data_IF_124919873171
#
_entry.id   IF_124919873171
#
_cell.length_a   1.000
_cell.length_b   1.000
_cell.length_c   1.000
_cell.angle_alpha   90.00
_cell.angle_beta   90.00
_cell.angle_gamma   90.00
#
_symmetry.space_group_name_H-M   'P 1'
#
loop_
_entity.id
_entity.type
_entity.pdbx_description
1 polymer ?
#
# COMPACT_ATOMS: atom_id res chain seq x y z
N UNK A 1 98.57 5.75 42.35
CA UNK A 1 98.28 7.02 41.74
C UNK A 1 97.54 7.02 40.78
N UNK A 2 96.72 7.54 40.21
CA UNK A 2 96.09 7.68 39.68
C UNK A 2 94.68 7.91 39.16
N UNK A 3 94.00 8.81 38.98
CA UNK A 3 92.92 9.36 38.92
C UNK A 3 91.97 9.18 38.03
N UNK A 4 91.17 9.02 38.54
CA UNK A 4 89.15 8.99 38.61
C UNK A 4 88.97 9.97 37.42
N UNK A 5 87.86 9.42 36.47
CA UNK A 5 87.43 10.65 35.71
C UNK A 5 85.66 9.83 35.52
N UNK A 6 84.83 10.09 35.91
CA UNK A 6 83.42 10.04 35.67
C UNK A 6 83.08 10.69 34.58
N UNK A 7 81.97 9.97 33.52
CA UNK A 7 81.71 10.96 32.61
C UNK A 7 80.15 11.06 32.85
N UNK A 8 79.69 11.92 32.71
CA UNK A 8 78.42 12.76 33.08
C UNK A 8 77.10 12.09 32.51
N UNK A 9 76.62 11.77 33.29
CA UNK A 9 74.82 11.35 32.50
C UNK A 9 73.92 12.25 32.06
N UNK A 10 73.92 11.62 30.56
CA UNK A 10 73.05 12.56 29.95
C UNK A 10 71.45 12.25 30.11
N UNK A 11 70.52 12.77 30.97
CA UNK A 11 69.23 12.87 31.05
C UNK A 11 68.54 12.56 29.86
N UNK A 12 67.86 11.62 29.67
CA UNK A 12 67.04 11.60 28.05
C UNK A 12 65.74 12.40 28.87
N UNK A 13 65.78 13.16 27.36
CA UNK A 13 63.95 13.97 27.91
C UNK A 13 62.65 13.34 27.46
N UNK A 14 61.97 12.70 27.99
CA UNK A 14 60.93 12.35 27.32
C UNK A 14 59.83 12.88 26.09
N UNK A 15 60.19 12.68 25.39
CA UNK A 15 59.18 12.95 24.06
C UNK A 15 57.57 13.11 24.31
N UNK A 16 57.12 14.01 24.58
CA UNK A 16 55.86 14.11 25.06
C UNK A 16 55.16 14.01 23.73
N UNK A 17 55.28 13.72 22.63
CA UNK A 17 54.68 13.38 21.26
C UNK A 17 53.00 13.41 21.60
N UNK A 18 52.42 14.68 21.93
CA UNK A 18 50.70 14.59 22.34
C UNK A 18 50.49 14.55 21.04
N UNK A 19 49.46 13.65 21.28
CA UNK A 19 47.73 13.59 20.41
C UNK A 19 47.30 14.36 19.71
N UNK A 20 47.91 15.72 20.18
CA UNK A 20 47.47 16.65 19.92
C UNK A 20 47.45 17.48 18.52
N UNK A 21 48.54 17.09 17.75
CA UNK A 21 48.83 16.95 16.51
C UNK A 21 48.71 16.61 15.21
N UNK A 22 47.70 15.15 15.72
CA UNK A 22 47.04 14.78 15.10
C UNK A 22 45.69 15.45 14.38
N UNK A 23 44.92 16.35 15.32
CA UNK A 23 43.68 16.78 14.63
C UNK A 23 44.52 18.00 14.13
N UNK A 24 45.20 18.58 13.76
CA UNK A 24 45.54 19.64 12.90
C UNK A 24 46.09 19.52 11.39
N UNK A 25 45.60 18.42 11.20
CA UNK A 25 46.10 17.63 9.64
C UNK A 25 44.56 18.41 8.93
N UNK A 26 44.74 18.76 7.80
CA UNK A 26 43.63 19.10 6.77
C UNK A 26 42.59 18.41 6.28
N UNK A 27 43.67 16.76 7.03
CA UNK A 27 43.33 15.33 5.56
C UNK A 27 42.46 15.10 7.18
N UNK A 28 42.39 15.03 8.10
CA UNK A 28 42.23 14.45 9.26
C UNK A 28 40.61 15.92 9.60
N UNK A 29 40.30 16.36 9.33
CA UNK A 29 39.28 17.70 9.63
C UNK A 29 38.23 17.39 8.36
N UNK A 30 39.21 17.18 7.33
CA UNK A 30 38.08 17.08 6.19
C UNK A 30 37.35 15.59 6.33
N UNK A 31 38.15 14.47 6.66
CA UNK A 31 37.74 12.75 6.63
C UNK A 31 36.48 13.33 8.11
N UNK A 32 36.40 13.68 9.07
CA UNK A 32 36.17 14.05 9.84
C UNK A 32 34.36 14.50 9.96
N UNK A 33 34.62 15.53 8.71
CA UNK A 33 33.69 16.26 8.46
C UNK A 33 32.82 15.04 7.64
N UNK A 34 33.61 14.58 6.95
CA UNK A 34 32.84 14.38 5.79
C UNK A 34 31.77 13.02 6.44
N UNK A 35 32.51 12.09 7.43
CA UNK A 35 32.22 11.15 8.11
C UNK A 35 30.59 11.66 9.01
N UNK A 36 31.33 13.29 9.93
CA UNK A 36 29.82 14.04 10.22
C UNK A 36 28.99 14.16 9.70
N UNK A 37 29.15 14.23 8.11
CA UNK A 37 28.25 14.79 7.01
C UNK A 37 27.12 13.30 6.64
N UNK A 38 27.87 12.52 6.61
CA UNK A 38 27.61 10.93 5.90
C UNK A 38 26.51 10.49 7.61
N UNK A 39 27.13 10.65 8.91
CA UNK A 39 26.33 10.53 9.72
C UNK A 39 24.99 11.67 10.33
N UNK A 40 25.21 12.37 9.68
CA UNK A 40 23.69 13.48 9.66
C UNK A 40 22.81 13.09 8.68
N UNK A 41 23.38 12.76 7.48
CA UNK A 41 22.60 12.15 6.12
C UNK A 41 22.01 11.11 6.76
N UNK A 42 22.46 10.50 7.26
CA UNK A 42 21.82 8.80 7.77
C UNK A 42 21.06 9.17 8.28
N UNK A 43 21.15 9.95 9.76
CA UNK A 43 20.28 10.25 10.92
C UNK A 43 18.99 11.07 10.21
N UNK A 44 19.09 11.90 9.13
CA UNK A 44 18.40 12.20 8.62
C UNK A 44 17.20 11.71 8.23
N UNK A 45 17.82 10.58 6.92
CA UNK A 45 17.29 9.47 6.63
C UNK A 45 15.96 8.83 7.39
N UNK A 46 17.12 8.35 8.48
CA UNK A 46 16.39 7.65 9.40
C UNK A 46 15.11 8.47 10.40
N UNK A 47 15.22 9.48 10.82
CA UNK A 47 14.38 10.20 11.30
C UNK A 47 13.42 10.84 10.19
N UNK A 48 13.53 11.16 9.14
CA UNK A 48 12.44 11.18 7.96
C UNK A 48 11.65 10.03 7.45
N UNK A 49 12.44 8.66 7.20
CA UNK A 49 11.83 7.45 6.91
C UNK A 49 10.98 7.28 8.05
N UNK A 50 11.85 7.50 9.50
CA UNK A 50 10.74 6.99 10.72
C UNK A 50 9.35 7.65 10.70
N UNK A 51 9.16 8.77 9.54
CA UNK A 51 7.81 9.72 9.65
C UNK A 51 6.78 8.77 9.27
N UNK A 52 7.23 7.49 8.49
CA UNK A 52 6.47 6.43 8.34
C UNK A 52 5.50 5.46 9.43
N UNK A 53 6.39 5.65 10.52
CA UNK A 53 6.81 4.44 11.77
C UNK A 53 5.56 5.21 12.73
N UNK A 54 5.14 6.53 13.13
CA UNK A 54 4.46 7.41 13.70
C UNK A 54 2.72 6.88 13.90
N UNK A 55 2.52 6.11 13.29
CA UNK A 55 0.68 5.81 13.14
C UNK A 55 -0.03 6.66 12.57
N UNK A 56 0.37 7.49 11.57
CA UNK A 56 -0.47 8.39 11.49
C UNK A 56 -0.69 8.04 9.77
N UNK A 57 -2.15 7.87 9.40
CA UNK A 57 -2.40 7.59 8.18
C UNK A 57 -2.25 8.67 7.15
N UNK A 58 -1.57 8.18 6.18
CA UNK A 58 -1.64 8.80 5.10
C UNK A 58 -3.07 9.03 4.11
N UNK A 59 -3.13 9.68 4.01
CA UNK A 59 -4.41 10.13 3.34
C UNK A 59 -4.25 9.95 1.80
N UNK A 60 -5.55 9.25 1.11
CA UNK A 60 -5.60 9.51 -0.43
C UNK A 60 -5.63 10.52 -1.01
N UNK A 61 -4.43 10.23 -2.29
CA UNK A 61 -4.10 11.83 -2.78
C UNK A 61 -5.17 12.66 -3.84
N UNK A 62 -5.95 11.42 -4.30
CA UNK A 62 -7.30 11.91 -5.05
C UNK A 62 -8.47 10.97 -5.04
N UNK A 63 -9.32 11.41 -3.69
CA UNK A 63 -10.54 10.09 -3.27
C UNK A 63 -11.14 9.92 -4.10
N UNK A 64 -11.77 8.59 -4.29
CA UNK A 64 -13.23 8.08 -5.39
C UNK A 64 -14.81 9.10 -5.07
N UNK A 65 -14.90 9.68 -6.32
CA UNK A 65 -16.39 10.39 -5.91
C UNK A 65 -17.40 9.64 -5.23
N UNK A 66 -17.74 9.58 -3.98
CA UNK A 66 -18.88 8.96 -2.67
C UNK A 66 -20.05 9.31 -3.45
N UNK A 67 -20.36 9.95 -4.28
CA UNK A 67 -21.74 10.28 -4.80
C UNK A 67 -22.17 9.26 -6.25
N UNK A 68 -20.76 8.86 -6.78
CA UNK A 68 -20.87 7.73 -7.48
C UNK A 68 -20.61 6.12 -7.22
N UNK A 69 -20.31 5.94 -5.51
CA UNK A 69 -20.03 4.96 -5.09
C UNK A 69 -21.33 3.99 -4.13
N UNK A 70 -21.86 2.65 -5.13
CA UNK A 70 -22.55 2.11 -4.40
C UNK A 70 -22.10 0.45 -4.06
N UNK A 71 -22.50 -0.09 -2.93
CA UNK A 71 -21.29 -1.20 -2.26
C UNK A 71 -19.85 -1.06 -3.05
N UNK A 72 -19.35 -2.34 -3.51
CA UNK A 72 -18.47 -2.20 -4.74
C UNK A 72 -18.06 -1.52 -5.92
N UNK A 73 -19.14 -1.09 -6.23
CA UNK A 73 -19.60 -0.45 -7.78
C UNK A 73 -19.33 1.20 -7.21
N UNK A 74 -18.38 1.78 -8.26
CA UNK A 74 -17.98 3.38 -8.95
C UNK A 74 -18.89 3.43 -9.91
N UNK A 75 -19.53 4.50 -10.09
CA UNK A 75 -20.30 5.07 -11.39
C UNK A 75 -21.72 5.05 -11.64
N UNK A 76 -22.18 5.14 -13.26
CA UNK A 76 -23.28 5.20 -12.89
C UNK A 76 -23.87 3.22 -13.11
N UNK A 77 -24.96 2.98 -13.12
CA UNK A 77 -25.40 1.88 -13.00
C UNK A 77 -25.80 1.72 -14.68
N UNK A 78 -25.79 2.47 -15.28
CA UNK A 78 -26.21 2.39 -16.72
C UNK A 78 -24.96 2.81 -17.72
N UNK A 79 -23.85 2.79 -16.94
CA UNK A 79 -22.54 3.25 -18.10
C UNK A 79 -22.43 2.06 -18.95
N UNK A 80 -22.20 1.92 -19.62
CA UNK A 80 -21.74 0.96 -21.14
C UNK A 80 -21.00 0.19 -21.02
N UNK A 81 -19.66 0.36 -20.42
CA UNK A 81 -18.45 -0.36 -19.80
C UNK A 81 -18.49 -0.23 -18.70
N UNK A 82 -17.69 -1.94 -18.08
CA UNK A 82 -17.76 -2.09 -17.04
C UNK A 82 -16.58 -2.53 -17.09
N UNK A 83 -15.92 -2.46 -15.99
CA UNK A 83 -14.15 -2.30 -15.39
C UNK A 83 -14.36 -3.27 -14.09
N UNK A 84 -14.08 -4.46 -14.35
CA UNK A 84 -13.81 -5.34 -12.72
C UNK A 84 -12.39 -5.34 -12.38
N UNK A 85 -11.99 -4.98 -11.57
CA UNK A 85 -11.15 -5.09 -10.99
C UNK A 85 -11.12 -6.20 -9.83
N UNK A 86 -9.94 -6.97 -9.90
CA UNK A 86 -9.56 -8.03 -8.83
C UNK A 86 -8.09 -7.35 -8.50
N UNK A 87 -8.29 -7.57 -7.07
CA UNK A 87 -7.29 -6.92 -6.35
C UNK A 87 -6.82 -7.92 -5.19
N UNK A 88 -5.96 -7.57 -4.52
CA UNK A 88 -5.15 -7.87 -2.92
C UNK A 88 -4.62 -6.55 -2.02
N UNK A 89 -4.81 -6.52 -1.19
CA UNK A 89 -4.46 -5.49 -0.09
C UNK A 89 -3.31 -5.27 -0.20
N UNK A 90 -2.76 -6.71 -0.10
CA UNK A 90 -1.17 -7.00 0.41
C UNK A 90 -0.56 -6.54 -1.09
N UNK A 91 -0.93 -6.71 -2.07
CA UNK A 91 -0.16 -6.46 -3.37
C UNK A 91 0.37 -5.30 -3.80
N UNK A 92 1.44 -5.03 -4.21
CA UNK A 92 2.74 -3.81 -4.37
C UNK A 92 1.87 -3.41 -5.65
N UNK A 93 1.70 -4.44 -6.31
CA UNK A 93 1.31 -3.41 -7.84
C UNK A 93 -0.12 -3.13 -7.75
N UNK A 94 -1.44 -3.50 -6.86
CA UNK A 94 -2.27 -3.46 -6.87
C UNK A 94 -2.32 -2.04 -6.25
N UNK A 95 -1.71 -1.22 -5.01
CA UNK A 95 -1.62 -0.30 -4.03
C UNK A 95 -0.92 0.65 -5.62
N UNK A 96 0.09 0.37 -6.40
CA UNK A 96 0.70 0.87 -7.65
C UNK A 96 -0.71 1.30 -8.81
N UNK A 97 -1.38 0.73 -8.84
CA UNK A 97 -2.68 1.18 -9.89
C UNK A 97 -3.08 1.69 -8.91
N UNK A 98 -3.83 1.52 -7.75
CA UNK A 98 -4.63 2.76 -6.69
C UNK A 98 -4.10 4.17 -6.82
N UNK A 99 -2.43 4.39 -7.10
CA UNK A 99 -2.52 5.32 -6.23
C UNK A 99 -2.03 6.22 -8.37
N UNK A 100 -1.49 5.09 -9.08
CA UNK A 100 -1.13 5.71 -10.17
C UNK A 100 -3.15 6.28 -11.65
N UNK A 101 -3.18 4.73 -11.44
CA UNK A 101 -4.22 4.46 -12.44
C UNK A 101 -5.79 4.28 -12.43
N UNK A 102 -6.36 4.06 -11.24
CA UNK A 102 -7.57 4.27 -10.57
C UNK A 102 -8.21 5.61 -11.05
N UNK A 103 -7.54 6.73 -10.57
CA UNK A 103 -7.91 7.75 -10.02
C UNK A 103 -8.07 8.56 -11.54
N UNK A 104 -7.11 8.45 -12.69
CA UNK A 104 -7.36 8.65 -13.65
C UNK A 104 -8.49 8.23 -15.10
N UNK A 105 -8.59 6.70 -14.52
CA UNK A 105 -9.57 6.19 -14.83
C UNK A 105 -11.33 6.75 -14.52
N UNK A 106 -11.00 6.77 -13.12
CA UNK A 106 -12.41 7.44 -12.36
C UNK A 106 -12.42 8.55 -13.01
N UNK A 107 -11.57 9.90 -13.18
CA UNK A 107 -11.60 10.73 -13.95
C UNK A 107 -12.03 11.16 -15.38
N UNK A 108 -11.23 9.95 -16.10
CA UNK A 108 -11.86 10.20 -17.42
C UNK A 108 -13.04 9.78 -17.81
N UNK A 109 -13.55 8.61 -17.47
CA UNK A 109 -14.33 7.69 -17.71
C UNK A 109 -15.64 7.51 -16.82
N UNK A 110 -15.83 7.23 -15.80
CA UNK A 110 -16.26 7.23 -14.68
C UNK A 110 -17.50 8.35 -14.09
N UNK A 111 -16.23 9.32 -13.80
CA UNK A 111 -17.16 10.71 -13.68
C UNK A 111 -18.12 11.49 -14.68
N UNK A 112 -17.67 10.97 -15.78
CA UNK A 112 -18.18 11.16 -16.98
C UNK A 112 -19.49 9.96 -17.14
N UNK A 113 -19.70 9.00 -16.90
CA UNK A 113 -20.82 8.50 -16.78
C UNK A 113 -20.84 7.26 -17.86
N UNK A 114 -19.39 7.25 -18.56
CA UNK A 114 -19.04 6.13 -19.59
C UNK A 114 -18.46 5.19 -19.19
N UNK A 115 -18.22 4.87 -18.27
CA UNK A 115 -17.75 3.47 -17.55
C UNK A 115 -18.21 3.52 -16.11
N UNK A 116 -18.15 1.98 -15.73
CA UNK A 116 -18.15 1.95 -14.29
C UNK A 116 -17.22 0.74 -13.88
N UNK A 117 -16.80 0.95 -12.23
CA UNK A 117 -15.82 0.12 -11.63
C UNK A 117 -16.23 -1.16 -11.08
N UNK A 118 -16.08 -2.05 -10.72
CA UNK A 118 -16.97 -2.99 -9.74
C UNK A 118 -15.19 -3.82 -9.03
N UNK A 119 -15.16 -3.87 -7.64
CA UNK A 119 -14.22 -4.03 -7.23
C UNK A 119 -14.53 -5.92 -6.75
N UNK A 120 -13.44 -7.14 -6.85
CA UNK A 120 -14.05 -8.15 -6.70
C UNK A 120 -12.22 -8.27 -5.93
N UNK A 121 -12.39 -8.87 -4.20
CA UNK A 121 -11.98 -9.65 -3.33
C UNK A 121 -10.84 -10.63 -4.07
N UNK A 122 -9.95 -10.44 -4.00
CA UNK A 122 -8.84 -11.68 -4.27
C UNK A 122 -7.55 -11.79 -3.48
N UNK A 123 -7.91 -11.80 -2.33
CA UNK A 123 -6.96 -12.05 -1.06
C UNK A 123 -6.83 -13.77 -0.83
N UNK A 124 -5.10 -13.42 -1.85
CA UNK A 124 -4.77 -15.06 -1.50
C UNK A 124 -3.24 -14.80 -1.06
N UNK A 125 -2.66 -13.49 -0.94
CA UNK A 125 -0.99 -13.25 -0.76
C UNK A 125 -1.43 -13.39 0.96
N UNK A 126 -2.16 -13.53 1.24
CA UNK A 126 -2.17 -13.41 2.87
C UNK A 126 -1.69 -15.44 3.82
N UNK A 127 -0.51 -15.19 4.35
CA UNK A 127 0.16 -16.49 5.09
C UNK A 127 -0.52 -16.90 6.16
N UNK A 128 -0.78 -18.05 5.90
CA UNK A 128 -1.42 -19.45 6.86
C UNK A 128 -2.68 -19.73 6.66
N UNK A 129 -3.39 -20.36 7.48
CA UNK A 129 -4.50 -21.51 7.52
C UNK A 129 -5.49 -20.96 8.27
N UNK A 130 -5.02 -19.71 9.54
CA UNK A 130 -6.03 -18.98 10.23
C UNK A 130 -6.22 -17.57 9.54
N UNK A 131 -7.76 -17.21 8.62
CA UNK A 131 -8.06 -16.65 8.15
C UNK A 131 -8.64 -15.12 9.39
N UNK A 132 -8.34 -15.17 10.62
CA UNK A 132 -8.43 -14.29 11.89
C UNK A 132 -6.80 -13.51 11.62
N UNK A 133 -6.36 -13.96 11.01
CA UNK A 133 -4.13 -14.07 10.99
C UNK A 133 -4.05 -13.30 9.77
N UNK A 134 -4.67 -13.76 8.43
CA UNK A 134 -4.45 -13.34 7.50
C UNK A 134 -4.72 -12.26 7.08
N UNK A 135 -3.60 -11.46 6.79
CA UNK A 135 -3.44 -10.03 6.20
C UNK A 135 -4.06 -9.22 5.02
N UNK A 136 -4.58 -10.12 4.18
CA UNK A 136 -5.08 -9.64 2.85
C UNK A 136 -6.71 -10.23 2.86
N UNK A 137 -6.70 -11.29 3.77
CA UNK A 137 -8.20 -11.32 4.16
C UNK A 137 -8.76 -10.73 5.10
N UNK A 138 -8.32 -9.91 6.28
CA UNK A 138 -8.53 -8.76 7.44
C UNK A 138 -8.57 -7.57 6.67
N UNK A 139 -7.77 -7.16 5.58
CA UNK A 139 -7.72 -6.07 4.99
C UNK A 139 -9.48 -6.01 4.11
N UNK A 140 -9.70 -6.98 3.31
CA UNK A 140 -11.05 -7.37 3.13
C UNK A 140 -12.07 -7.19 3.23
N UNK A 141 -12.06 -7.93 4.58
CA UNK A 141 -13.07 -8.15 5.84
C UNK A 141 -13.34 -6.20 6.23
N UNK A 142 -12.41 -5.98 6.68
CA UNK A 142 -12.51 -4.49 6.69
C UNK A 142 -13.06 -3.73 6.07
N UNK A 143 -12.72 -3.83 4.35
CA UNK A 143 -13.70 -2.75 2.95
C UNK A 143 -14.73 -3.23 3.32
N UNK A 144 -15.14 -4.71 3.65
CA UNK A 144 -16.77 -5.01 3.41
C UNK A 144 -17.22 -4.25 4.45
N UNK A 145 -16.99 -4.18 5.56
CA UNK A 145 -17.28 -3.68 6.96
C UNK A 145 -17.95 -2.37 6.78
N UNK A 146 -17.10 -1.59 5.82
CA UNK A 146 -17.21 0.10 5.44
C UNK A 146 -17.76 -0.06 4.20
N UNK A 147 -18.40 -1.31 3.46
CA UNK A 147 -19.41 -1.26 2.43
C UNK A 147 -20.99 -1.11 3.27
N UNK A 148 -20.54 -2.22 4.34
CA UNK A 148 -22.17 -2.09 4.55
C UNK A 148 -22.62 -0.71 5.27
N UNK A 149 -21.30 0.27 5.07
CA UNK A 149 -21.82 1.75 5.74
C UNK A 149 -21.84 2.67 4.67
N UNK A 150 -21.63 2.35 3.39
CA UNK A 150 -21.52 3.03 2.42
C UNK A 150 -20.22 3.61 2.06
N UNK A 151 -18.83 3.30 2.65
CA UNK A 151 -17.56 4.07 2.86
C UNK A 151 -16.98 2.93 2.14
N UNK A 152 -16.86 1.69 1.02
CA UNK A 152 -15.92 0.90 0.73
C UNK A 152 -15.05 1.51 -0.13
N UNK A 153 -15.05 3.04 -1.15
CA UNK A 153 -14.46 2.95 -2.34
C UNK A 153 -13.27 4.02 -1.21
N UNK A 154 -13.92 4.79 -0.37
CA UNK A 154 -13.09 5.56 0.31
C UNK A 154 -12.06 4.34 1.47
N UNK A 155 -13.14 3.52 1.81
CA UNK A 155 -11.92 2.81 2.81
C UNK A 155 -10.42 1.75 2.25
N UNK A 156 -11.33 1.17 0.97
CA UNK A 156 -10.28 1.05 0.17
C UNK A 156 -9.03 1.49 -0.44
N UNK A 157 -9.41 2.61 -0.77
CA UNK A 157 -7.90 3.93 -1.03
C UNK A 157 -7.44 3.97 0.17
N UNK A 158 -7.99 3.79 1.68
CA UNK A 158 -7.07 4.41 2.69
C UNK A 158 -6.42 2.97 2.97
N UNK A 159 -6.68 1.76 2.53
CA UNK A 159 -5.99 0.78 2.67
C UNK A 159 -4.46 0.19 1.71
N UNK A 160 -4.51 1.26 0.14
CA UNK A 160 -3.61 1.34 -0.35
C UNK A 160 -2.88 1.87 -0.39
N UNK A 161 -3.31 3.20 -0.08
CA UNK A 161 -2.41 4.29 0.78
C UNK A 161 -1.48 3.81 1.88
N UNK A 162 -2.19 3.10 2.71
CA UNK A 162 -0.97 2.89 3.62
C UNK A 162 -0.76 1.40 3.84
N UNK A 163 -0.25 1.18 2.91
CA UNK A 163 0.24 -0.16 2.56
C UNK A 163 1.44 -0.73 2.89
N UNK A 164 2.36 -1.54 3.79
CA UNK A 164 3.69 -2.11 3.87
C UNK A 164 4.30 -2.27 3.03
N UNK A 165 5.53 -1.81 3.35
CA UNK A 165 6.55 -2.43 2.21
C UNK A 165 6.81 -4.21 1.90
N UNK A 166 6.41 -4.66 2.47
CA UNK A 166 6.42 -6.12 2.80
C UNK A 166 5.20 -6.54 3.21
N UNK A 167 4.82 -7.90 2.13
CA UNK A 167 3.45 -8.48 2.14
C UNK A 167 3.68 -9.31 3.55
N UNK A 168 2.50 -9.44 4.44
CA UNK A 168 2.60 -10.23 5.92
C UNK A 168 3.75 -9.67 6.39
N UNK A 169 3.81 -8.24 6.45
CA UNK A 169 4.95 -7.80 7.36
C UNK A 169 3.92 -6.99 8.68
N UNK A 170 2.55 -7.56 8.81
CA UNK A 170 2.13 -7.24 10.32
C UNK A 170 1.69 -5.58 9.95
N UNK A 171 1.46 -4.68 8.61
CA UNK A 171 0.98 -3.66 8.38
C UNK A 171 -0.85 -3.90 8.72
N UNK A 172 -1.26 -4.35 7.85
CA UNK A 172 -2.76 -4.84 7.95
C UNK A 172 -3.35 -5.30 9.06
N UNK A 173 -3.50 -4.99 10.49
CA UNK A 173 -3.64 -4.94 11.56
C UNK A 173 -4.73 -4.40 11.92
N UNK A 174 -5.42 -4.98 13.12
CA UNK A 174 -6.68 -3.99 13.49
C UNK A 174 -6.52 -2.75 13.94
N UNK A 175 -5.28 -1.91 14.42
CA UNK A 175 -5.20 -0.87 14.74
C UNK A 175 -5.05 0.15 13.49
N UNK A 176 -4.65 -0.23 12.62
CA UNK A 176 -5.03 0.49 11.16
C UNK A 176 -6.66 0.60 10.73
N UNK A 177 -6.87 -0.50 10.73
CA UNK A 177 -8.21 -0.44 10.57
C UNK A 177 -9.50 -0.02 10.85
N UNK A 178 -8.44 0.43 12.34
CA UNK A 178 -9.93 0.99 13.27
C UNK A 178 -9.36 2.54 13.18
N UNK A 179 -8.22 3.03 12.66
CA UNK A 179 -7.30 4.47 12.62
C UNK A 179 -8.26 4.56 10.85
N UNK A 180 -7.86 3.72 10.23
CA UNK A 180 -9.15 4.20 8.98
C UNK A 180 -10.93 4.82 9.14
N UNK A 181 -11.12 3.21 9.85
CA UNK A 181 -12.47 3.67 10.17
C UNK A 181 -13.02 5.15 11.51
N UNK A 182 -12.29 5.71 11.88
CA UNK A 182 -12.44 6.98 12.68
C UNK A 182 -12.42 7.69 11.80
N UNK A 183 -10.97 7.68 10.69
CA UNK A 183 -10.94 8.80 9.74
C UNK A 183 -12.05 8.94 8.58
N UNK A 184 -12.79 8.14 8.63
CA UNK A 184 -13.96 7.93 7.56
C UNK A 184 -15.42 8.49 8.50
N UNK A 185 -14.96 8.46 9.65
CA UNK A 185 -16.28 8.80 10.79
C UNK A 185 -17.12 7.63 10.55
N UNK A 186 -16.88 6.47 10.43
CA UNK A 186 -17.76 5.26 10.56
C UNK A 186 -18.05 4.61 12.26
N UNK A 187 -19.61 3.89 11.95
CA UNK A 187 -20.31 4.06 13.73
C UNK A 187 -18.85 2.59 14.07
N UNK A 188 -18.46 2.94 14.86
CA UNK A 188 -17.45 1.87 15.45
C UNK A 188 -18.41 0.79 15.90
N UNK A 189 -19.06 0.85 16.80
CA UNK A 189 -20.01 -0.69 17.27
C UNK A 189 -20.00 -1.35 16.32
N UNK A 190 -20.73 -0.87 15.14
CA UNK A 190 -21.19 -1.84 14.26
C UNK A 190 -19.96 -2.24 13.31
N UNK A 191 -18.68 -1.50 13.09
CA UNK A 191 -17.75 -2.05 12.46
C UNK A 191 -16.62 -3.10 12.99
N UNK A 192 -17.09 -2.67 14.77
CA UNK A 192 -16.17 -3.65 15.44
C UNK A 192 -16.93 -5.63 15.31
N UNK A 193 -18.38 -5.32 15.74
CA UNK A 193 -19.64 -6.21 15.21
C UNK A 193 -19.31 -6.80 14.19
N UNK A 194 -19.24 -5.78 12.43
CA UNK A 194 -18.88 -6.18 11.48
C UNK A 194 -17.64 -7.05 11.63
N UNK A 195 -16.09 -6.55 11.77
CA UNK A 195 -15.14 -7.67 12.01
C UNK A 195 -14.96 -9.13 12.57
N UNK A 196 -15.47 -9.33 13.59
CA UNK A 196 -15.53 -10.16 13.95
C UNK A 196 -16.63 -11.56 13.40
N UNK A 197 -17.43 -10.84 12.75
CA UNK A 197 -18.42 -11.72 11.55
C UNK A 197 -17.75 -12.41 10.57
N UNK A 198 -17.80 -13.74 10.97
CA UNK A 198 -17.72 -15.02 9.85
C UNK A 198 -18.12 -15.46 9.09
N UNK A 199 -18.95 -14.61 8.67
CA UNK A 199 -19.99 -14.74 7.42
C UNK A 199 -19.40 -13.32 6.51
N UNK A 200 -18.65 -12.24 6.89
CA UNK A 200 -17.74 -11.57 6.07
C UNK A 200 -16.26 -11.92 5.47
N UNK A 201 -15.70 -12.77 6.66
CA UNK A 201 -14.78 -14.04 6.42
C UNK A 201 -14.97 -15.03 4.86
N UNK A 202 -16.23 -15.46 5.61
CA UNK A 202 -16.68 -16.00 3.89
C UNK A 202 -16.85 -15.84 2.65
N UNK A 203 -17.73 -15.04 2.63
CA UNK A 203 -18.10 -13.95 1.66
C UNK A 203 -16.65 -13.34 1.04
N UNK A 204 -15.64 -12.85 1.47
CA UNK A 204 -14.28 -12.77 0.86
C UNK A 204 -13.56 -14.18 0.56
N UNK A 205 -13.41 -15.05 1.31
CA UNK A 205 -13.10 -16.51 0.47
C UNK A 205 -13.76 -16.57 -0.21
N UNK A 206 -15.43 -16.51 -0.66
CA UNK A 206 -15.77 -17.21 -1.45
C UNK A 206 -15.73 -16.83 -3.03
N UNK A 207 -15.54 -14.78 -2.77
CA UNK A 207 -15.33 -14.22 -3.96
C UNK A 207 -14.18 -14.08 -4.59
N UNK A 208 -12.81 -14.51 -3.53
CA UNK A 208 -11.32 -15.02 -4.28
C UNK A 208 -11.72 -16.44 -5.20
N UNK A 209 -12.20 -17.45 -4.12
CA UNK A 209 -12.09 -18.79 -4.70
C UNK A 209 -13.33 -18.59 -6.45
N UNK A 210 -14.04 -17.78 -6.46
CA UNK A 210 -15.00 -17.40 -7.90
C UNK A 210 -13.89 -16.59 -8.54
N UNK A 211 -13.36 -15.60 -8.30
CA UNK A 211 -12.30 -15.24 -9.24
C UNK A 211 -10.97 -16.43 -9.85
N UNK A 212 -10.90 -16.90 -8.46
CA UNK A 212 -9.74 -18.33 -9.42
C UNK A 212 -10.89 -19.06 -10.53
N UNK A 213 -11.85 -19.41 -9.68
CA UNK A 213 -12.20 -20.39 -10.87
C UNK A 213 -12.95 -19.43 -12.18
N UNK A 214 -13.07 -17.97 -11.81
CA UNK A 214 -13.13 -17.38 -13.49
C UNK A 214 -11.78 -17.32 -14.13
N UNK A 215 -10.50 -17.71 -13.79
CA UNK A 215 -9.33 -17.70 -14.50
C UNK A 215 -8.60 -16.54 -14.27
N UNK A 216 -8.98 -16.23 -12.82
CA UNK A 216 -7.86 -14.88 -12.50
C UNK A 216 -7.11 -15.33 -11.94
N UNK A 217 -5.27 -14.68 -12.47
CA UNK A 217 -4.20 -15.48 -11.87
C UNK A 217 -3.44 -14.59 -10.90
N UNK A 218 -3.83 -13.49 -11.01
CA UNK A 218 -2.94 -12.86 -10.03
C UNK A 218 -3.89 -11.46 -10.30
N UNK A 219 -3.29 -10.12 -9.32
CA UNK A 219 -3.78 -8.78 -9.26
C UNK A 219 -2.59 -8.05 -9.23
N UNK A 220 -3.27 -6.81 -9.65
CA UNK A 220 -4.23 -6.69 -9.75
C UNK A 220 -4.70 -7.15 -11.63
N UNK A 221 -6.00 -7.32 -11.70
CA UNK A 221 -6.03 -7.79 -13.02
C UNK A 221 -7.71 -7.08 -13.09
N UNK A 222 -7.71 -6.55 -14.45
CA UNK A 222 -8.73 -5.57 -14.99
C UNK A 222 -9.68 -6.42 -15.96
N UNK A 223 -10.33 -6.78 -16.18
CA UNK A 223 -11.13 -7.35 -16.86
C UNK A 223 -12.68 -6.35 -17.43
N UNK A 224 -12.47 -5.48 -18.84
CA UNK A 224 -12.98 -4.59 -19.42
C UNK A 224 -14.27 -5.32 -20.18
N UNK A 225 -15.38 -5.22 -19.51
CA UNK A 225 -16.77 -6.08 -20.09
C UNK A 225 -16.64 -7.62 -20.56
N UNK A 226 -16.15 -8.07 -20.04
CA UNK A 226 -15.26 -9.81 -19.79
C UNK A 226 -14.43 -9.97 -20.41
N UNK A 227 -13.31 -9.20 -21.06
CA UNK A 227 -12.05 -9.38 -21.54
C UNK A 227 -11.18 -8.92 -20.63
N UNK A 228 -10.73 -9.67 -19.93
CA UNK A 228 -9.14 -9.85 -19.02
C UNK A 228 -7.80 -8.99 -20.31
N UNK A 229 -7.82 -8.04 -19.18
CA UNK A 229 -6.48 -7.20 -20.03
C UNK A 229 -5.36 -7.77 -19.74
N UNK A 230 -4.53 -7.81 -20.87
CA UNK A 230 -2.42 -8.49 -20.02
C UNK A 230 -1.97 -7.78 -19.38
N UNK A 231 -2.22 -6.24 -19.39
CA UNK A 231 -1.66 -5.05 -18.66
C UNK A 231 -2.32 -4.31 -17.87
N UNK A 232 -2.46 -3.78 -16.49
CA UNK A 232 -2.99 -2.92 -15.72
C UNK A 232 -2.61 -1.53 -16.28
N UNK A 233 -1.73 -1.17 -16.96
CA UNK A 233 -0.86 0.46 -16.92
C UNK A 233 -1.98 1.10 -18.01
N UNK A 234 -2.25 2.07 -17.53
CA UNK A 234 -3.41 3.36 -18.02
C UNK A 234 -3.73 3.31 -19.84
N UNK A 235 -2.40 3.12 -20.53
CA UNK A 235 -2.49 2.79 -21.31
C UNK A 235 -3.44 1.57 -22.23
N UNK A 236 -2.99 0.46 -21.41
CA UNK A 236 -3.85 -0.36 -22.08
C UNK A 236 -5.17 -0.92 -21.68
N UNK A 237 -5.45 0.53 -20.34
CA UNK A 237 -7.06 0.00 -19.54
C UNK A 237 -7.76 1.36 -20.36
N UNK A 238 -7.07 2.32 -21.02
CA UNK A 238 -7.72 3.31 -21.86
C UNK A 238 -8.42 3.13 -22.93
N UNK A 239 -7.25 1.97 -23.99
CA UNK A 239 -6.97 1.45 -25.23
C UNK A 239 -8.68 0.87 -24.98
N UNK A 240 -8.51 -0.27 -24.26
CA UNK A 240 -9.59 -1.09 -23.90
C UNK A 240 -11.02 -0.66 -23.36
N UNK A 241 -10.99 0.63 -22.86
CA UNK A 241 -12.24 1.10 -22.62
C UNK A 241 -12.66 1.72 -23.63
N UNK A 242 -12.23 2.65 -24.73
CA UNK A 242 -11.93 3.18 -25.81
C UNK A 242 -12.79 2.43 -26.57
N UNK A 243 -11.92 1.37 -26.79
CA UNK A 243 -12.24 0.01 -27.90
C UNK A 243 -14.07 0.07 -27.44
N UNK A 244 -14.38 -0.36 -26.32
CA UNK A 244 -15.77 -1.30 -25.89
C UNK A 244 -16.54 0.11 -26.00
N UNK A 245 -16.19 1.80 -25.86
CA UNK A 245 -17.26 2.39 -26.01
C UNK A 245 -17.85 2.55 -27.55
N UNK A 246 -16.84 2.71 -28.01
CA UNK A 246 -16.63 2.18 -30.02
C UNK A 246 -17.58 1.70 -30.19
N UNK A 247 -17.60 0.62 -29.56
CA UNK A 247 -18.89 -0.76 -29.66
C UNK A 247 -17.82 -1.98 -30.71
N UNK A 248 -16.51 -2.20 -30.46
CA UNK A 248 -15.70 -2.94 -31.13
C UNK A 248 -15.77 -4.33 -30.19
N UNK A 249 -16.37 -4.38 -29.01
CA UNK A 249 -16.59 -5.24 -28.01
C UNK A 249 -17.35 -5.97 -27.84
N UNK A 250 -17.45 -7.54 -27.12
CA UNK A 250 -18.50 -8.62 -26.96
C UNK A 250 -19.14 -8.04 -25.64
N UNK A 251 -20.70 -7.78 -26.15
CA UNK A 251 -21.78 -7.42 -25.15
C UNK A 251 -20.79 -8.05 -23.62
N UNK A 252 -21.21 -7.21 -22.36
CA UNK A 252 -21.19 -7.53 -21.13
C UNK A 252 -22.24 -8.98 -21.08
N UNK A 253 -20.94 -10.32 -20.30
CA UNK A 253 -22.19 -10.95 -19.69
C UNK A 253 -22.35 -10.52 -18.40
N UNK A 254 -23.10 -10.76 -18.10
CA UNK A 254 -23.87 -10.22 -16.52
C UNK A 254 -22.71 -10.99 -15.26
N UNK A 255 -22.00 -9.76 -14.68
CA UNK A 255 -21.26 -10.33 -13.82
C UNK A 255 -22.16 -11.58 -12.53
N UNK A 256 -22.09 -11.96 -11.73
CA UNK A 256 -22.94 -12.49 -10.99
C UNK A 256 -23.12 -11.69 -9.26
N UNK A 257 -24.25 -11.56 -9.44
CA UNK A 257 -24.85 -10.47 -8.57
C UNK A 257 -24.39 -10.93 -7.07
N UNK A 258 -23.88 -9.91 -6.49
CA UNK A 258 -23.02 -10.62 -4.87
C UNK A 258 -24.80 -11.73 -4.15
N UNK A 259 -24.37 -12.17 -4.01
CA UNK A 259 -25.59 -13.11 -3.26
C UNK A 259 -25.60 -12.36 -1.95
N UNK A 260 -26.89 -11.86 -2.02
CA UNK A 260 -27.53 -11.81 -0.69
C UNK A 260 -27.72 -12.91 0.09
N UNK A 261 -27.33 -13.11 1.06
CA UNK A 261 -26.90 -14.53 1.90
C UNK A 261 -27.82 -13.59 2.74
N UNK A 262 -29.15 -14.51 3.60
CA UNK A 262 -29.97 -13.71 4.36
C UNK A 262 -29.25 -13.83 6.00
#
# INVERSE_FOLDING_TARGET
MGHGGSPAGRRGQPASGGLAGLFRSPLVLITAAAVAIGVLVLVANVLLGTTAATGRLVDPAEPAPAALATARTLGQADAKVTIDLYADYQCPNCAAYAVQVEPRLVNQYVRTGSARMVFHDMAFLGSGSDPAKDESIQAAVAARCAEDQGKFWAYQEYLFANQGPVENGGTFKRSLFDSIADRLGLDRTAFDTCMVDPAKTAAVQADTAASIKSGIKGTPTLVVNGTALTSWGLDAASAAIDAALAGAGPSPSPAPSPSSAP
#
